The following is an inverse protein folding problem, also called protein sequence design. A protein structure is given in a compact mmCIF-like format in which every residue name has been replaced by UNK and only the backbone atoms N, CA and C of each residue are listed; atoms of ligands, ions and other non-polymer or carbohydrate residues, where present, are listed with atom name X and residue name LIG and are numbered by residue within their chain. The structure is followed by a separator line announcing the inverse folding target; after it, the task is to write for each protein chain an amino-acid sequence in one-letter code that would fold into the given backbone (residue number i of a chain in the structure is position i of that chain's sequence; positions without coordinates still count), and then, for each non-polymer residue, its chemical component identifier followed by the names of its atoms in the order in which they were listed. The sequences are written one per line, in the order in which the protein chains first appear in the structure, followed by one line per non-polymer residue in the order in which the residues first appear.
data_IF_642602368200
#
_entry.id   IF_642602368200
#
_cell.length_a   1.000
_cell.length_b   1.000
_cell.length_c   1.000
_cell.angle_alpha   90.00
_cell.angle_beta   90.00
_cell.angle_gamma   90.00
#
_symmetry.space_group_name_H-M   'P 1'
#
loop_
_entity.id
_entity.type
_entity.pdbx_description
1 polymer ?
#
# COMPACT_ATOMS: atom_id res chain seq x y z
N UNK A 1 -5.15 -1.98 21.69
CA UNK A 1 -3.09 -1.68 22.22
C UNK A 1 -3.16 -0.39 21.07
N UNK A 2 -2.90 0.98 21.98
CA UNK A 2 -2.34 2.05 20.91
C UNK A 2 -1.26 1.44 20.17
N UNK A 3 -1.44 0.92 19.09
CA UNK A 3 -0.14 0.96 18.08
C UNK A 3 0.27 2.32 17.63
N UNK A 4 1.55 2.62 17.94
CA UNK A 4 2.17 3.94 17.74
C UNK A 4 2.13 3.72 16.09
N UNK A 5 1.48 4.25 15.26
CA UNK A 5 1.33 4.29 13.60
C UNK A 5 2.65 5.53 14.02
N UNK A 6 3.70 5.75 13.17
CA UNK A 6 4.49 6.77 12.83
C UNK A 6 5.80 6.00 13.37
N UNK A 7 6.78 6.19 12.06
CA UNK A 7 8.28 5.99 13.10
C UNK A 7 8.47 7.08 14.40
N UNK A 8 8.57 7.21 15.68
CA UNK A 8 8.84 8.31 16.69
C UNK A 8 10.00 8.95 16.36
N UNK A 9 10.80 8.86 14.74
CA UNK A 9 12.23 9.98 14.20
C UNK A 9 11.38 11.01 13.72
N UNK A 10 9.92 11.19 12.97
CA UNK A 10 9.61 12.10 12.95
C UNK A 10 9.35 13.41 14.07
N UNK A 11 8.87 12.86 15.72
CA UNK A 11 8.53 14.15 16.10
C UNK A 11 9.09 14.64 16.70
N UNK A 12 10.75 14.66 16.03
CA UNK A 12 11.81 15.85 16.09
C UNK A 12 12.63 16.18 14.76
N UNK A 13 11.65 16.15 13.64
CA UNK A 13 12.38 17.08 12.39
C UNK A 13 11.75 17.98 12.58
N UNK A 14 12.83 19.08 12.20
CA UNK A 14 12.08 20.49 11.99
C UNK A 14 11.28 20.70 10.75
N UNK A 15 10.58 21.61 10.97
CA UNK A 15 9.88 21.91 9.47
C UNK A 15 10.36 22.18 7.96
N UNK A 16 11.39 22.63 8.34
CA UNK A 16 12.20 23.10 6.96
C UNK A 16 13.01 21.51 6.49
N UNK A 17 13.27 20.22 7.42
CA UNK A 17 13.76 19.00 7.09
C UNK A 17 12.44 18.55 6.79
N UNK A 18 11.24 18.59 6.72
CA UNK A 18 10.07 17.92 6.62
C UNK A 18 9.54 18.18 5.07
N UNK A 19 10.02 19.63 4.26
CA UNK A 19 9.53 19.90 2.83
C UNK A 19 11.22 19.28 2.77
N UNK A 20 12.22 19.07 2.79
CA UNK A 20 13.13 18.74 2.19
C UNK A 20 12.63 16.74 1.83
N UNK A 21 12.29 16.34 2.82
CA UNK A 21 11.79 14.79 3.30
C UNK A 21 10.26 14.54 1.77
N UNK A 22 9.48 15.87 1.92
CA UNK A 22 8.55 15.85 0.66
C UNK A 22 8.67 16.07 -0.87
N UNK A 23 9.76 16.92 -0.96
CA UNK A 23 11.19 16.97 -2.35
C UNK A 23 10.95 16.16 -2.60
N UNK A 24 12.32 15.51 -1.91
CA UNK A 24 12.76 14.13 -2.26
C UNK A 24 11.83 12.74 -2.65
N UNK A 25 10.58 12.88 -1.82
CA UNK A 25 9.73 11.42 -1.94
C UNK A 25 9.44 12.36 -3.24
N UNK A 26 8.75 13.40 -3.78
CA UNK A 26 7.99 13.49 -5.15
C UNK A 26 9.36 13.25 -5.76
N UNK A 27 10.41 13.05 -6.20
CA UNK A 27 11.70 13.12 -7.32
C UNK A 27 11.56 11.64 -7.19
N UNK A 28 11.58 10.99 -6.09
CA UNK A 28 11.53 9.47 -6.31
C UNK A 28 10.24 8.85 -6.86
N UNK A 29 9.38 9.05 -6.37
CA UNK A 29 7.99 9.24 -6.81
C UNK A 29 8.03 9.37 -8.59
N UNK A 30 8.64 10.43 -8.74
CA UNK A 30 8.56 10.56 -10.66
C UNK A 30 9.69 10.12 -10.94
N UNK A 31 11.04 9.49 -10.53
CA UNK A 31 12.59 9.24 -11.58
C UNK A 31 12.63 8.13 -11.32
N UNK A 32 12.26 7.55 -9.75
CA UNK A 32 12.80 6.37 -9.34
C UNK A 32 14.14 7.40 -8.30
N UNK A 33 14.37 5.88 -7.29
CA UNK A 33 15.63 6.72 -6.36
C UNK A 33 16.54 6.64 -6.29
N UNK A 34 16.94 5.67 -7.73
CA UNK A 34 18.43 5.82 -8.50
C UNK A 34 18.88 7.09 -8.33
N UNK A 35 18.02 7.65 -9.80
CA UNK A 35 18.24 8.94 -9.67
C UNK A 35 18.24 10.22 -8.84
N UNK A 36 17.85 10.14 -7.35
CA UNK A 36 17.74 11.08 -6.75
C UNK A 36 19.08 11.97 -6.40
N UNK A 37 19.54 13.29 -6.36
CA UNK A 37 20.84 13.70 -6.05
C UNK A 37 20.47 14.65 -4.95
N UNK A 38 20.66 14.52 -3.89
CA UNK A 38 21.42 14.96 -2.81
C UNK A 38 21.74 16.27 -2.82
N UNK A 39 22.25 16.67 -3.60
CA UNK A 39 23.09 17.89 -4.27
C UNK A 39 22.00 18.77 -4.65
N UNK A 40 20.81 18.25 -5.75
CA UNK A 40 19.83 19.09 -6.23
C UNK A 40 19.28 19.18 -5.25
N UNK A 41 18.60 18.70 -4.51
CA UNK A 41 17.84 18.76 -3.68
C UNK A 41 18.58 19.54 -2.36
N UNK A 42 19.68 19.98 -2.17
CA UNK A 42 19.98 20.74 -1.26
C UNK A 42 19.97 22.14 -1.76
N UNK A 43 20.54 22.14 -3.09
CA UNK A 43 20.60 23.08 -4.17
C UNK A 43 19.29 23.80 -4.47
N UNK A 44 17.96 23.37 -4.82
CA UNK A 44 16.81 23.44 -4.97
C UNK A 44 16.09 24.17 -4.42
N UNK A 45 15.93 23.92 -2.63
CA UNK A 45 15.93 23.97 -1.03
C UNK A 45 16.41 25.11 -0.62
N UNK A 46 17.89 25.54 -0.99
CA UNK A 46 18.02 26.35 -0.15
C UNK A 46 19.26 26.22 1.16
N UNK A 47 19.67 24.79 1.35
CA UNK A 47 20.29 24.63 2.66
C UNK A 47 21.52 23.41 1.62
N UNK A 48 22.62 23.39 3.11
CA UNK A 48 23.99 22.41 2.53
C UNK A 48 23.42 21.28 2.17
N UNK A 49 24.25 20.58 1.87
CA UNK A 49 24.08 19.37 1.73
C UNK A 49 24.50 18.51 3.49
N UNK A 50 25.43 19.56 4.49
CA UNK A 50 25.91 18.88 5.48
C UNK A 50 24.50 19.09 5.99
N UNK A 51 23.21 19.62 6.10
CA UNK A 51 22.11 19.49 6.90
C UNK A 51 21.71 18.34 7.09
N UNK A 52 21.39 17.63 5.78
CA UNK A 52 21.10 16.70 5.27
C UNK A 52 21.74 15.66 5.79
N UNK A 53 23.04 15.74 5.88
CA UNK A 53 23.90 14.29 5.85
C UNK A 53 24.21 14.50 7.70
N UNK A 54 23.92 15.43 8.27
CA UNK A 54 23.69 15.73 9.49
C UNK A 54 22.88 14.80 10.13
N UNK A 55 21.53 14.61 9.80
CA UNK A 55 20.51 13.80 9.83
C UNK A 55 20.65 12.18 9.40
N UNK A 56 20.85 11.95 8.45
CA UNK A 56 20.90 10.79 7.49
C UNK A 56 22.35 10.52 6.44
N UNK A 57 23.20 10.08 7.36
CA UNK A 57 24.59 9.99 7.24
C UNK A 57 25.25 9.13 5.69
N UNK A 58 24.52 8.50 4.78
CA UNK A 58 24.34 8.35 3.69
C UNK A 58 23.04 8.62 2.73
N UNK A 59 23.19 8.83 1.51
CA UNK A 59 22.06 8.25 0.63
C UNK A 59 21.17 7.57 0.50
N UNK A 60 21.65 6.37 0.81
CA UNK A 60 21.24 5.42 1.45
C UNK A 60 20.25 5.43 2.22
N UNK A 61 21.03 6.38 3.52
CA UNK A 61 19.71 5.98 4.90
C UNK A 61 18.98 7.19 4.20
N UNK A 62 18.88 8.44 3.93
CA UNK A 62 18.09 9.19 3.09
C UNK A 62 17.30 8.67 2.85
N UNK A 63 17.24 7.59 1.39
CA UNK A 63 16.46 7.19 0.83
C UNK A 63 15.80 6.22 1.50
N UNK A 64 16.40 5.22 2.39
CA UNK A 64 15.30 4.64 3.18
C UNK A 64 14.31 5.02 4.56
N UNK A 65 14.58 6.20 4.60
CA UNK A 65 14.37 7.32 5.27
C UNK A 65 12.84 7.56 4.66
N UNK A 66 12.98 7.63 3.58
CA UNK A 66 12.22 8.25 2.70
C UNK A 66 10.96 7.05 1.98
N UNK A 67 11.30 6.19 2.00
CA UNK A 67 10.62 5.14 1.36
C UNK A 67 9.64 4.68 3.12
N UNK A 68 10.05 4.67 3.59
CA UNK A 68 9.41 4.07 5.08
C UNK A 68 8.64 5.38 5.02
N UNK A 69 8.98 6.19 5.40
CA UNK A 69 8.14 8.23 5.04
C UNK A 69 7.13 7.66 4.43
N UNK A 70 7.11 7.28 2.74
CA UNK A 70 5.76 7.26 2.05
C UNK A 70 5.54 6.10 1.98
N UNK A 71 5.95 4.92 2.49
CA UNK A 71 4.72 3.66 2.77
C UNK A 71 3.86 3.71 4.04
N UNK A 72 4.63 4.69 4.88
CA UNK A 72 3.68 4.67 6.59
C UNK A 72 2.46 5.85 6.18
N UNK A 73 2.58 6.42 5.61
CA UNK A 73 1.67 7.10 4.67
C UNK A 73 0.74 6.69 4.25
N UNK A 74 0.75 5.44 3.47
CA UNK A 74 -0.22 4.65 2.98
C UNK A 74 -0.31 3.44 3.81
N UNK A 75 0.15 3.12 4.55
CA UNK A 75 -0.10 2.17 5.53
C UNK A 75 -1.00 3.38 6.38
N UNK A 76 -1.03 4.24 6.71
CA UNK A 76 -2.15 4.76 7.65
C UNK A 76 -3.31 5.50 7.02
N UNK A 77 -3.11 5.43 6.14
CA UNK A 77 -4.56 6.05 5.22
C UNK A 77 -5.50 4.46 4.76
N UNK A 78 -4.82 3.87 5.49
CA UNK A 78 -5.61 2.12 5.05
C UNK A 78 -5.44 1.58 6.24
N UNK A 79 -5.21 2.28 7.25
CA UNK A 79 -5.71 1.33 8.89
C UNK A 79 -6.25 2.38 9.30
N UNK A 80 -6.62 3.61 8.89
CA UNK A 80 -7.75 4.52 9.22
C UNK A 80 -9.18 3.98 8.81
N UNK A 81 -9.34 2.97 7.82
CA UNK A 81 -10.95 2.21 7.34
C UNK A 81 -11.10 1.41 8.82
N UNK A 82 -12.47 1.97 9.16
CA UNK A 82 -12.96 1.33 10.05
C UNK A 82 -14.34 0.16 9.25
N UNK A 83 -14.13 -0.45 10.22
CA UNK A 83 -15.51 -1.46 9.76
C UNK A 83 -16.79 -1.07 10.23
N UNK A 84 -17.80 -0.98 9.43
CA UNK A 84 -19.31 -0.73 9.48
C UNK A 84 -19.92 -2.31 9.76
N UNK A 85 -20.55 -2.36 11.21
CA UNK A 85 -21.57 -3.77 11.09
C UNK A 85 -22.92 -3.59 10.49
N UNK A 86 -23.02 -2.36 9.63
CA UNK A 86 -24.19 -2.24 9.19
C UNK A 86 -23.97 -2.47 7.67
N UNK A 87 -22.53 -2.52 7.00
CA UNK A 87 -22.33 -2.74 6.08
C UNK A 87 -20.64 -2.93 5.85
N UNK A 88 -21.03 -4.30 6.16
CA UNK A 88 -19.48 -5.02 6.23
C UNK A 88 -18.74 -5.10 5.10
N UNK A 89 -18.75 -5.19 3.99
CA UNK A 89 -18.36 -4.95 2.58
C UNK A 89 -17.69 -3.73 2.45
N UNK A 90 -18.26 -2.98 3.23
CA UNK A 90 -18.02 -1.21 2.70
C UNK A 90 -16.11 -1.22 2.98
N UNK A 91 -15.95 -1.68 4.44
CA UNK A 91 -14.56 -1.95 4.88
C UNK A 91 -13.73 -2.40 3.61
N UNK A 92 -13.83 -3.61 3.13
CA UNK A 92 -13.49 -4.46 2.13
C UNK A 92 -13.37 -3.43 0.49
N UNK A 93 -14.19 -2.58 -0.19
CA UNK A 93 -14.19 -1.72 -0.55
C UNK A 93 -13.38 -0.40 -0.49
N UNK A 94 -13.30 0.44 0.35
CA UNK A 94 -12.23 1.41 0.89
C UNK A 94 -11.07 0.81 0.90
N UNK A 95 -10.87 -0.24 1.24
CA UNK A 95 -9.72 -1.55 1.15
C UNK A 95 -9.06 -1.18 0.10
N UNK A 96 -9.58 -1.67 -0.94
CA UNK A 96 -9.67 -2.42 -2.45
C UNK A 96 -9.05 -0.75 -3.01
N UNK A 97 -10.21 -0.24 -2.76
CA UNK A 97 -9.62 1.46 -3.26
C UNK A 97 -8.52 2.20 -3.02
N UNK A 98 -8.14 2.35 -1.34
CA UNK A 98 -6.90 2.08 -1.34
C UNK A 98 -5.77 2.02 -1.79
N UNK A 99 -5.70 0.64 -1.88
CA UNK A 99 -4.64 -0.24 -2.56
C UNK A 99 -4.55 0.45 -3.71
N UNK A 100 -5.65 0.38 -4.59
CA UNK A 100 -5.36 0.45 -5.82
C UNK A 100 -4.77 1.78 -6.45
N UNK A 101 -5.80 2.86 -5.58
CA UNK A 101 -4.80 4.17 -5.49
C UNK A 101 -3.59 4.54 -5.40
N UNK A 102 -3.22 4.10 -4.83
CA UNK A 102 -1.45 4.31 -3.94
C UNK A 102 -1.11 3.32 -4.97
N UNK A 103 -0.98 1.93 -5.56
CA UNK A 103 -0.40 1.18 -6.29
C UNK A 103 0.03 0.56 -7.67
N UNK A 104 -1.62 0.69 -7.95
CA UNK A 104 -1.73 0.67 -9.33
C UNK A 104 -1.36 1.72 -10.48
N UNK A 105 -0.38 2.96 -10.35
CA UNK A 105 0.35 3.24 -11.03
C UNK A 105 1.75 3.36 -10.74
N UNK A 106 2.04 2.14 -9.54
CA UNK A 106 3.55 2.01 -9.28
C UNK A 106 4.28 1.40 -10.63
N UNK A 107 5.96 1.91 -10.73
CA UNK A 107 6.73 1.34 -11.43
C UNK A 107 6.79 -0.42 -11.12
N UNK A 108 7.00 -1.72 -11.62
CA UNK A 108 7.20 -3.12 -11.16
C UNK A 108 8.83 -2.88 -11.36
N UNK A 109 9.07 -1.95 -11.55
CA UNK A 109 10.85 -2.17 -11.31
C UNK A 109 11.42 -1.36 -10.23
N UNK A 110 10.63 -0.01 -10.13
CA UNK A 110 10.90 0.59 -8.52
C UNK A 110 11.20 -0.21 -7.84
N UNK A 111 9.81 -1.08 -7.54
CA UNK A 111 9.14 -1.98 -6.71
C UNK A 111 10.14 -3.15 -6.37
N UNK A 112 10.55 -3.95 -7.35
CA UNK A 112 11.66 -4.59 -7.29
C UNK A 112 12.92 -3.88 -6.77
N UNK A 113 13.54 -2.80 -6.99
CA UNK A 113 14.63 -2.06 -6.60
C UNK A 113 14.47 -1.83 -4.85
N UNK A 114 13.36 -1.49 -4.98
CA UNK A 114 12.89 -0.98 -3.15
C UNK A 114 13.05 -2.91 -2.33
N UNK A 115 12.91 -3.89 -2.52
CA UNK A 115 12.98 -5.28 -2.39
C UNK A 115 13.83 -5.66 -2.65
N UNK A 116 14.75 -5.47 -3.38
CA UNK A 116 16.40 -5.72 -3.67
C UNK A 116 17.33 -4.82 -2.83
N UNK A 117 17.33 -3.33 -2.53
CA UNK A 117 17.99 -2.60 -1.82
C UNK A 117 17.54 -2.07 -0.65
N UNK A 118 16.47 -2.40 -0.23
CA UNK A 118 15.73 -1.72 0.91
C UNK A 118 14.97 -2.56 1.85
N UNK A 119 15.79 -4.15 1.78
CA UNK A 119 14.91 -5.12 2.09
C UNK A 119 13.88 -5.34 3.75
N UNK A 120 14.56 -3.82 4.38
CA UNK A 120 13.30 -3.27 5.64
C UNK A 120 12.60 -2.80 5.77
N UNK A 121 12.30 -2.06 4.23
CA UNK A 121 11.08 -1.53 3.64
C UNK A 121 10.15 -2.34 3.73
N UNK A 122 10.79 -3.51 2.41
CA UNK A 122 9.64 -4.51 2.02
C UNK A 122 9.42 -5.20 3.03
N UNK A 123 10.15 -5.53 3.73
CA UNK A 123 9.43 -6.81 5.28
C UNK A 123 8.27 -5.77 5.94
N UNK A 124 8.52 -4.44 6.06
CA UNK A 124 7.00 -3.08 6.24
C UNK A 124 5.98 -3.45 5.78
N UNK A 125 5.92 -3.58 3.90
CA UNK A 125 5.56 -3.74 3.33
C UNK A 125 4.25 -5.25 3.19
N UNK A 126 5.24 -6.62 3.69
CA UNK A 126 4.54 -7.82 3.41
C UNK A 126 3.82 -7.79 4.96
N UNK A 127 4.05 -7.13 5.70
CA UNK A 127 3.85 -7.74 7.24
C UNK A 127 2.21 -6.82 7.15
N UNK A 128 2.41 -5.42 6.40
CA UNK A 128 1.17 -4.62 6.09
C UNK A 128 0.01 -5.18 5.27
N UNK A 129 0.47 -5.80 4.02
CA UNK A 129 -0.49 -7.05 3.52
C UNK A 129 -0.91 -8.01 4.61
N UNK A 130 -0.24 -8.55 5.42
CA UNK A 130 -0.34 -9.39 6.18
C UNK A 130 -1.89 -9.19 7.16
N UNK A 131 -1.41 -7.85 7.82
CA UNK A 131 -2.32 -6.75 8.34
C UNK A 131 -4.02 -6.85 7.62
N UNK A 132 -3.62 -5.93 6.54
CA UNK A 132 -4.99 -5.71 5.73
C UNK A 132 -5.71 -6.63 5.56
N UNK A 133 -5.46 -7.99 5.17
CA UNK A 133 -6.10 -9.22 4.59
C UNK A 133 -6.66 -10.04 5.77
N UNK A 134 -5.86 -9.93 7.12
CA UNK A 134 -6.16 -10.42 8.56
C UNK A 134 -7.35 -9.41 9.14
N UNK A 135 -7.25 -8.41 8.97
CA UNK A 135 -8.24 -7.44 9.09
C UNK A 135 -9.66 -7.05 8.70
N UNK A 136 -9.68 -8.00 7.25
CA UNK A 136 -10.83 -8.22 6.53
C UNK A 136 -11.85 -9.33 7.20
N UNK A 137 -10.90 -10.40 7.92
CA UNK A 137 -11.54 -11.08 8.60
C UNK A 137 -13.23 -10.80 9.00
N UNK A 138 -13.14 -10.27 9.79
CA UNK A 138 -14.35 -9.93 10.65
C UNK A 138 -15.97 -9.16 9.51
N UNK A 139 -14.93 -8.59 8.93
CA UNK A 139 -16.12 -8.06 8.00
C UNK A 139 -16.65 -9.40 6.96
N UNK A 140 -15.34 -10.49 6.56
CA UNK A 140 -16.36 -11.29 6.18
C UNK A 140 -16.92 -11.79 6.64
N UNK A 141 -16.47 -12.25 7.67
CA UNK A 141 -17.58 -13.25 8.95
C UNK A 141 -19.19 -12.61 9.34
N UNK A 142 -19.33 -11.09 9.58
CA UNK A 142 -20.48 -10.03 9.24
C UNK A 142 -21.01 -10.12 7.92
N UNK A 143 -20.64 -10.01 6.96
CA UNK A 143 -21.30 -10.29 5.52
C UNK A 143 -21.60 -11.36 5.73
N UNK A 144 -21.10 -12.50 5.90
CA UNK A 144 -21.87 -14.37 5.90
C UNK A 144 -23.15 -14.25 6.85
N UNK A 145 -23.22 -13.55 8.24
CA UNK A 145 -24.11 -13.75 8.57
C UNK A 145 -25.25 -12.67 8.11
N UNK A 146 -24.87 -11.47 7.31
CA UNK A 146 -25.69 -11.02 6.59
C UNK A 146 -26.34 -11.64 5.21
N UNK A 147 -25.93 -12.56 5.21
CA UNK A 147 -26.32 -13.50 3.91
C UNK A 147 -25.60 -12.57 2.42
N UNK A 148 -24.81 -11.87 2.65
CA UNK A 148 -23.64 -11.39 1.42
C UNK A 148 -22.98 -12.21 0.93
N UNK A 149 -22.16 -12.99 1.99
CA UNK A 149 -20.85 -14.26 1.62
C UNK A 149 -21.93 -15.31 1.92
N UNK A 150 -21.59 -16.30 0.78
CA UNK A 150 -21.98 -17.45 0.83
C UNK A 150 -21.90 -18.69 2.22
N UNK A 151 -23.15 -18.82 2.19
CA UNK A 151 -22.65 -19.93 3.62
C UNK A 151 -22.35 -21.26 3.94
N UNK A 152 -21.96 -21.55 2.29
CA UNK A 152 -21.01 -22.97 2.40
C UNK A 152 -19.49 -23.13 2.22
N UNK A 153 -19.32 -21.30 2.33
CA UNK A 153 -17.92 -21.52 2.69
C UNK A 153 -17.19 -21.01 3.90
N UNK A 154 -16.20 -21.86 4.38
CA UNK A 154 -15.33 -21.00 5.96
C UNK A 154 -14.98 -20.06 5.28
N UNK A 155 -14.98 -19.20 5.78
CA UNK A 155 -14.43 -17.72 5.78
C UNK A 155 -12.76 -17.63 6.30
N UNK A 156 -12.35 -18.53 6.89
CA UNK A 156 -11.28 -18.26 8.21
C UNK A 156 -10.79 -19.52 6.94
N UNK A 157 -10.84 -20.18 6.32
CA UNK A 157 -9.99 -20.97 4.74
C UNK A 157 -10.01 -19.48 3.80
N UNK A 158 -11.30 -18.92 3.26
CA UNK A 158 -11.08 -17.73 2.20
C UNK A 158 -10.40 -16.79 2.72
N UNK A 159 -10.00 -16.43 3.76
CA UNK A 159 -8.80 -15.38 4.13
C UNK A 159 -7.58 -15.76 3.85
N UNK A 160 -7.51 -16.78 5.03
CA UNK A 160 -6.15 -17.98 4.28
C UNK A 160 -5.61 -18.17 3.08
N UNK A 161 -6.37 -18.21 2.34
CA UNK A 161 -6.27 -18.51 0.51
C UNK A 161 -6.07 -17.04 -0.10
N UNK A 162 -6.82 -15.84 0.48
CA UNK A 162 -6.61 -14.74 -0.13
C UNK A 162 -5.05 -14.29 0.41
N UNK A 163 -4.83 -14.60 1.70
CA UNK A 163 -3.42 -14.11 1.72
C UNK A 163 -2.61 -15.06 1.35
N UNK A 164 -2.62 -15.80 1.11
CA UNK A 164 -1.51 -16.70 0.31
C UNK A 164 -1.13 -16.35 -0.96
N UNK A 165 -2.50 -16.15 -1.70
CA UNK A 165 -2.12 -15.64 -3.08
C UNK A 165 -2.20 -14.11 -3.33
N UNK A 166 -2.22 -13.45 -2.53
CA UNK A 166 -1.71 -11.77 -2.32
C UNK A 166 0.02 -12.11 -2.20
N UNK A 167 0.30 -12.85 -1.00
CA UNK A 167 2.02 -12.78 -0.99
C UNK A 167 2.63 -13.45 -2.00
N UNK A 168 2.13 -14.54 -3.02
CA UNK A 168 1.97 -14.65 -4.14
C UNK A 168 2.25 -14.03 -5.36
N UNK A 169 1.22 -13.85 -5.77
CA UNK A 169 0.72 -12.49 -6.77
C UNK A 169 1.20 -11.36 -6.68
N UNK A 170 1.16 -10.94 -6.03
CA UNK A 170 1.76 -9.13 -5.76
C UNK A 170 3.32 -9.23 -5.22
N UNK A 171 3.90 -9.52 -5.95
CA UNK A 171 5.01 -9.92 -5.75
C UNK A 171 5.99 -8.96 -7.48
N UNK A 172 6.72 -8.00 -7.48
CA UNK A 172 7.50 -7.36 -8.23
C UNK A 172 7.94 -8.01 -9.54
N UNK A 173 8.96 -9.34 -9.14
CA UNK A 173 8.95 -10.66 -10.18
C UNK A 173 7.63 -10.91 -11.00
N UNK A 174 6.47 -10.77 -10.27
CA UNK A 174 5.16 -11.41 -11.01
C UNK A 174 5.25 -10.87 -12.11
N UNK A 175 4.69 -8.93 -11.74
CA UNK A 175 4.58 -8.18 -12.73
C UNK A 175 6.12 -7.85 -13.55
N UNK A 176 7.17 -8.06 -13.46
CA UNK A 176 8.32 -8.20 -14.81
C UNK A 176 8.17 -8.80 -15.38
N UNK A 177 7.34 -10.37 -15.58
CA UNK A 177 7.31 -11.50 -16.06
C UNK A 177 6.04 -11.51 -16.29
N UNK A 178 4.97 -10.53 -16.54
CA UNK A 178 3.58 -11.00 -16.84
C UNK A 178 3.40 -9.99 -17.70
N UNK A 179 2.39 -9.52 -18.64
CA UNK A 179 1.42 -9.45 -19.56
C UNK A 179 0.90 -8.34 -18.40
N UNK A 180 0.14 -8.49 -17.66
CA UNK A 180 -0.56 -7.99 -16.91
C UNK A 180 0.31 -6.31 -15.98
N UNK A 181 -1.00 -5.05 -16.16
CA UNK A 181 -0.39 -4.65 -15.17
C UNK A 181 -0.63 -4.45 -14.12
N UNK A 182 -0.48 -3.59 -13.42
CA UNK A 182 -0.57 -3.54 -11.27
C UNK A 182 -2.24 -4.04 -11.26
N UNK A 183 -2.48 -2.63 -12.31
CA UNK A 183 -3.54 -2.09 -12.34
C UNK A 183 -5.39 -3.24 -12.70
N UNK A 184 -4.78 -3.92 -13.66
CA UNK A 184 -5.59 -5.26 -14.11
C UNK A 184 -5.18 -6.38 -13.18
N UNK A 185 -4.34 -6.28 -12.65
CA UNK A 185 -3.77 -7.89 -11.53
C UNK A 185 -4.68 -7.40 -10.54
N UNK A 186 -4.63 -6.01 -9.87
CA UNK A 186 -5.53 -5.64 -8.94
C UNK A 186 -7.21 -6.20 -9.08
N UNK A 187 -7.87 -5.50 -10.30
CA UNK A 187 -8.73 -5.59 -10.76
C UNK A 187 -9.65 -7.26 -10.89
N UNK A 188 -8.42 -7.96 -12.04
CA UNK A 188 -8.96 -9.37 -12.17
C UNK A 188 -8.71 -10.26 -10.66
N UNK A 189 -7.89 -9.86 -10.10
CA UNK A 189 -8.01 -10.59 -8.58
C UNK A 189 -8.95 -10.36 -7.63
N UNK A 190 -9.43 -8.94 -7.39
CA UNK A 190 -10.37 -9.10 -6.91
C UNK A 190 -11.87 -9.43 -7.56
N UNK A 191 -12.36 -9.16 -8.47
CA UNK A 191 -13.34 -10.08 -9.28
C UNK A 191 -13.18 -11.17 -9.11
N UNK A 192 -12.35 -12.27 -9.31
CA UNK A 192 -12.13 -13.52 -9.07
C UNK A 192 -12.29 -14.34 -7.98
N UNK A 193 -11.85 -13.28 -6.73
CA UNK A 193 -11.72 -13.34 -5.37
C UNK A 193 -12.93 -13.31 -4.57
N UNK A 194 -13.83 -11.78 -5.20
CA UNK A 194 -15.28 -11.60 -4.82
C UNK A 194 -16.39 -12.38 -5.21
N UNK A 195 -16.38 -12.82 -6.46
CA UNK A 195 -17.57 -13.30 -7.50
C UNK A 195 -17.28 -15.19 -7.19
N UNK A 196 -16.00 -15.42 -6.19
CA UNK A 196 -15.91 -16.57 -5.52
C UNK A 196 -16.84 -16.77 -4.43
N UNK A 197 -16.81 -15.72 -3.11
CA UNK A 197 -16.98 -15.69 -2.10
C UNK A 197 -18.18 -15.03 -2.14
N UNK A 198 -18.97 -14.24 -2.49
CA UNK A 198 -20.25 -13.30 -2.27
C UNK A 198 -21.25 -14.46 -3.02
N UNK A 199 -22.71 -14.39 -2.66
CA UNK A 199 -23.61 -14.91 -3.04
C UNK A 199 -24.08 -14.06 -4.33
N UNK A 200 -24.78 -14.53 -5.56
CA UNK A 200 -24.89 -14.13 -6.73
C UNK A 200 -25.89 -13.04 -6.47
N UNK A 201 -26.41 -12.63 -5.68
CA UNK A 201 -27.63 -11.56 -5.64
C UNK A 201 -26.56 -10.54 -4.73
N UNK A 202 -25.37 -10.64 -4.34
CA UNK A 202 -24.81 -9.51 -4.14
C UNK A 202 -24.21 -8.72 -4.69
N UNK A 203 -24.58 -7.08 -5.35
CA UNK A 203 -23.92 -6.52 -6.05
C UNK A 203 -22.46 -6.29 -5.82
N UNK A 204 -21.64 -6.43 -6.36
CA UNK A 204 -19.85 -5.86 -6.23
C UNK A 204 -19.01 -5.58 -7.43
N UNK A 205 -19.45 -4.34 -8.24
CA UNK A 205 -18.94 -4.32 -9.29
C UNK A 205 -17.41 -3.66 -8.93
N UNK A 206 -16.66 -4.52 -8.84
CA UNK A 206 -15.46 -3.89 -9.64
C UNK A 206 -15.13 -2.48 -9.95
N UNK A 207 -15.35 -2.83 -11.38
CA UNK A 207 -15.14 -1.44 -12.45
C UNK A 207 -15.48 -0.21 -11.39
N UNK A 208 -16.91 -0.11 -11.16
CA UNK A 208 -17.50 0.58 -10.46
C UNK A 208 -16.57 1.48 -9.01
N UNK A 209 -16.23 0.47 -8.71
CA UNK A 209 -15.60 0.68 -7.64
C UNK A 209 -13.72 1.32 -7.55
N UNK A 210 -13.53 0.99 -8.67
CA UNK A 210 -11.71 1.43 -9.40
C UNK A 210 -12.36 2.51 -10.18
N UNK A 211 -13.02 2.41 -10.96
CA UNK A 211 -12.73 3.59 -12.12
C UNK A 211 -13.50 4.89 -11.63
N UNK A 212 -14.51 5.34 -10.71
CA UNK A 212 -14.93 6.11 -10.32
C UNK A 212 -14.06 7.22 -9.77
N UNK A 213 -12.79 6.90 -9.50
CA UNK A 213 -11.75 8.03 -9.23
C UNK A 213 -10.76 8.80 -10.53
N UNK A 214 -10.47 8.06 -11.60
CA UNK A 214 -9.97 8.70 -12.57
C UNK A 214 -11.08 9.53 -12.81
N UNK A 215 -12.19 10.05 -12.64
CA UNK A 215 -13.09 11.66 -12.82
C UNK A 215 -12.92 12.54 -12.10
N UNK A 216 -12.16 12.43 -10.70
CA UNK A 216 -12.42 13.59 -9.66
C UNK A 216 -11.05 13.93 -9.36
#
# INVERSE_FOLDING_TARGET
MKQKSFPSELENISGKMISVIEYARSQILASGFRNLSVEKIAADLHISKKTIYKRFPTKDKFIEFILLYHYDKIFATVRAIQPDDKQPLNAVVLVVRAVYKHFCVMNPQTIYDVKIHYPQVWKKIEAFREEIVTTLFGSFKKAQQLGFVRNDIDVRFAIALILKSVESVFQPEFFLNSSYSIADTIGLYIDLTMNGILNKNTNFDIDRLVKNETNS
#
